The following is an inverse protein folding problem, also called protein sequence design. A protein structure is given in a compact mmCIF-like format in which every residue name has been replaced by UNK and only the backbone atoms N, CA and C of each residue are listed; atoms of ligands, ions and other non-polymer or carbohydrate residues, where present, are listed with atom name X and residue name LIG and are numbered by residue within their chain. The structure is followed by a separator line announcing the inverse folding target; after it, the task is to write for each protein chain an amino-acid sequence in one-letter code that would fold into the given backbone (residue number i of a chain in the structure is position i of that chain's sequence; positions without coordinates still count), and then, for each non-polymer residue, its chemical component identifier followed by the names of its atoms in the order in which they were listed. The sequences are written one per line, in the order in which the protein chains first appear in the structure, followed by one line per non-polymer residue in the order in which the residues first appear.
data_IF_011188986106
#
_entry.id   IF_011188986106
#
_cell.length_a   1.000
_cell.length_b   1.000
_cell.length_c   1.000
_cell.angle_alpha   90.00
_cell.angle_beta   90.00
_cell.angle_gamma   90.00
#
_symmetry.space_group_name_H-M   'P 1'
#
loop_
_entity.id
_entity.type
_entity.pdbx_description
1 polymer ?
#
# COMPACT_ATOMS: atom_id res chain seq x y z
N UNK A 1 -4.74 -15.61 -5.67
CA UNK A 1 -3.61 -14.73 -4.16
C UNK A 1 -2.69 -14.31 -4.29
N UNK A 2 -2.91 -13.48 -4.21
CA UNK A 2 -1.50 -12.38 -4.51
C UNK A 2 -0.90 -11.62 -2.81
N UNK A 3 -0.17 -11.78 -2.57
CA UNK A 3 0.63 -11.06 -1.32
C UNK A 3 1.95 -9.71 -1.48
N UNK A 4 1.23 -9.00 -0.85
CA UNK A 4 2.66 -8.00 -0.86
C UNK A 4 3.39 -7.84 0.49
N UNK A 5 4.33 -8.06 0.72
CA UNK A 5 5.38 -7.36 2.36
C UNK A 5 5.89 -6.25 2.07
N UNK A 6 5.41 -5.73 3.05
CA UNK A 6 6.21 -4.82 3.33
C UNK A 6 7.25 -4.55 4.46
N UNK A 7 8.38 -3.78 4.62
CA UNK A 7 9.53 -4.07 5.08
C UNK A 7 10.14 -5.73 5.42
N UNK A 8 10.29 -6.55 4.48
CA UNK A 8 11.20 -7.90 5.07
C UNK A 8 12.15 -7.49 6.03
N UNK A 9 12.60 -6.70 6.12
CA UNK A 9 14.23 -6.73 6.66
C UNK A 9 14.74 -8.12 6.68
N UNK A 10 14.98 -8.59 5.95
CA UNK A 10 15.23 -10.07 5.37
C UNK A 10 15.89 -10.61 4.10
N UNK A 11 17.18 -11.08 4.11
CA UNK A 11 17.74 -11.35 2.93
C UNK A 11 17.28 -11.80 1.85
N UNK A 12 17.50 -11.82 0.75
CA UNK A 12 16.55 -11.62 -0.38
C UNK A 12 16.12 -13.35 -0.40
N UNK A 13 17.66 -14.11 0.23
CA UNK A 13 17.19 -15.89 -0.27
C UNK A 13 16.43 -16.08 1.07
N UNK A 14 15.82 -15.91 2.06
CA UNK A 14 14.80 -15.85 3.07
C UNK A 14 13.17 -15.39 2.58
N UNK A 15 13.27 -14.58 1.22
CA UNK A 15 12.39 -14.05 1.06
C UNK A 15 11.55 -15.09 0.13
N UNK A 16 12.91 -15.33 -0.80
CA UNK A 16 12.22 -16.86 -1.64
C UNK A 16 11.69 -17.66 -0.83
N UNK A 17 12.74 -18.48 0.11
CA UNK A 17 12.04 -19.31 0.98
C UNK A 17 11.03 -19.24 1.41
N UNK A 18 10.16 -17.75 2.21
CA UNK A 18 9.38 -17.76 2.54
C UNK A 18 8.10 -17.99 1.31
N UNK A 19 7.97 -17.43 0.57
CA UNK A 19 7.46 -17.27 -0.42
C UNK A 19 7.19 -18.95 -1.44
N UNK A 20 8.09 -19.74 -1.48
CA UNK A 20 7.77 -21.08 -1.85
C UNK A 20 6.85 -21.54 -0.36
N UNK A 21 7.46 -21.28 1.23
CA UNK A 21 6.64 -22.25 1.96
C UNK A 21 5.19 -21.37 2.36
N UNK A 22 5.03 -20.75 1.42
CA UNK A 22 3.40 -19.99 1.34
C UNK A 22 2.42 -20.03 0.24
N UNK A 23 3.35 -21.26 -0.75
CA UNK A 23 2.89 -21.62 -1.73
C UNK A 23 2.98 -20.91 -2.97
N UNK A 24 3.33 -19.79 -3.06
CA UNK A 24 3.80 -18.76 -3.77
C UNK A 24 5.20 -19.32 -5.08
N UNK A 25 4.38 -20.48 -6.09
CA UNK A 25 5.50 -20.86 -6.62
C UNK A 25 6.10 -20.51 -7.86
N UNK A 26 5.46 -19.31 -8.23
CA UNK A 26 5.70 -18.56 -9.44
C UNK A 26 6.66 -16.98 -8.87
N UNK A 27 7.69 -17.40 -9.73
CA UNK A 27 9.02 -16.60 -8.83
C UNK A 27 9.32 -15.29 -9.62
N UNK A 28 8.31 -14.10 -8.97
CA UNK A 28 9.17 -12.91 -8.81
C UNK A 28 9.44 -12.36 -7.79
N UNK A 29 10.15 -11.64 -7.17
CA UNK A 29 9.92 -10.62 -6.11
C UNK A 29 10.61 -9.60 -7.31
N UNK A 30 9.20 -8.41 -7.14
CA UNK A 30 10.07 -6.56 -7.43
C UNK A 30 10.89 -6.37 -6.22
N UNK A 31 11.57 -6.15 -6.26
CA UNK A 31 12.30 -4.94 -4.50
C UNK A 31 12.20 -3.49 -5.21
N UNK A 32 11.66 -2.71 -4.58
CA UNK A 32 12.14 -1.33 -4.90
C UNK A 32 13.50 -1.12 -4.44
N UNK A 33 13.63 0.22 -4.93
CA UNK A 33 15.36 0.06 -5.14
C UNK A 33 16.02 0.14 -3.63
N UNK A 34 15.22 0.09 -2.53
CA UNK A 34 15.62 0.28 -1.05
C UNK A 34 15.79 -1.02 -0.40
N UNK A 35 15.11 -2.04 -1.03
CA UNK A 35 14.44 -3.41 -0.63
C UNK A 35 13.76 -3.74 1.21
N UNK A 36 12.94 -2.75 0.81
CA UNK A 36 11.56 -2.28 1.21
C UNK A 36 10.33 -3.35 1.26
N UNK A 37 10.07 -2.99 -0.30
CA UNK A 37 8.44 -3.46 -0.52
C UNK A 37 8.68 -4.72 -0.96
N UNK A 38 8.39 -5.48 -1.01
CA UNK A 38 8.49 -6.94 -2.15
C UNK A 38 7.38 -8.31 -1.94
N UNK A 39 6.84 -8.16 -3.72
CA UNK A 39 5.55 -8.61 -4.30
C UNK A 39 5.60 -10.07 -4.49
N UNK A 40 5.11 -10.81 -4.19
CA UNK A 40 4.80 -12.37 -4.72
C UNK A 40 3.16 -12.37 -5.26
N UNK A 41 3.08 -13.12 -6.57
CA UNK A 41 2.32 -13.83 -6.66
C UNK A 41 1.86 -14.88 -7.50
N UNK A 42 0.85 -15.89 -7.81
CA UNK A 42 0.40 -16.71 -8.54
C UNK A 42 0.58 -17.00 -9.63
N UNK A 43 0.57 -18.26 -10.36
CA UNK A 43 1.01 -17.62 -11.69
C UNK A 43 -0.46 -17.48 -13.02
N UNK A 44 -1.59 -17.61 -12.15
CA UNK A 44 -2.70 -16.90 -12.45
C UNK A 44 -2.81 -15.61 -12.91
N UNK A 45 -1.61 -14.92 -12.11
CA UNK A 45 -1.69 -13.18 -12.50
C UNK A 45 0.14 -13.13 -13.20
N UNK A 46 -0.38 -12.43 -14.28
CA UNK A 46 0.87 -11.83 -15.15
C UNK A 46 1.33 -10.77 -14.75
N UNK A 47 2.43 -9.82 -14.20
CA UNK A 47 2.72 -8.82 -13.26
C UNK A 47 4.08 -8.59 -14.34
N UNK A 48 3.85 -7.01 -14.67
CA UNK A 48 4.51 -6.25 -15.28
C UNK A 48 4.84 -5.30 -14.34
N UNK A 49 6.18 -4.17 -14.52
CA UNK A 49 6.26 -3.02 -13.64
C UNK A 49 5.73 -2.15 -14.38
N UNK A 50 4.99 -1.23 -13.48
CA UNK A 50 4.45 0.24 -14.80
C UNK A 50 5.36 1.47 -14.10
N UNK A 51 5.40 1.25 -12.71
CA UNK A 51 6.46 2.52 -12.02
C UNK A 51 7.11 2.01 -11.03
N UNK A 52 7.99 2.54 -10.44
CA UNK A 52 8.63 2.16 -9.22
C UNK A 52 9.26 3.60 -9.36
N UNK A 53 9.36 4.25 -7.63
CA UNK A 53 9.86 4.76 -6.98
C UNK A 53 10.83 4.26 -5.42
N UNK A 54 11.33 5.00 -4.65
CA UNK A 54 11.97 4.90 -3.67
C UNK A 54 10.89 4.49 -2.23
N UNK A 55 9.45 4.55 -2.26
CA UNK A 55 8.53 4.47 -1.66
C UNK A 55 7.21 3.88 -1.89
N UNK A 56 7.25 3.74 -3.73
CA UNK A 56 6.27 3.02 -4.57
C UNK A 56 6.43 2.40 -5.27
N UNK A 57 6.04 1.25 -5.42
CA UNK A 57 5.95 0.23 -6.73
C UNK A 57 4.23 0.14 -6.96
N UNK A 58 4.50 0.86 -8.66
CA UNK A 58 2.94 0.21 -9.20
C UNK A 58 3.07 -1.17 -10.59
N UNK A 59 2.24 -1.76 -10.20
CA UNK A 59 2.32 -3.18 -11.20
C UNK A 59 1.08 -3.32 -11.78
N UNK A 60 1.66 -3.39 -13.15
CA UNK A 60 0.04 -3.78 -14.24
C UNK A 60 0.26 -5.29 -14.28
N UNK A 61 -1.52 -5.56 -13.78
CA UNK A 61 -1.83 -6.72 -13.65
C UNK A 61 -2.65 -7.49 -14.67
N UNK A 62 -2.35 -8.46 -15.34
CA UNK A 62 -3.53 -9.27 -16.45
C UNK A 62 -3.90 -10.47 -15.82
N UNK A 63 -5.14 -11.12 -15.62
CA UNK A 63 -5.32 -12.24 -14.72
C UNK A 63 -5.50 -13.08 -15.85
N UNK A 64 -4.25 -14.44 -16.06
CA UNK A 64 -4.43 -15.04 -16.96
C UNK A 64 -5.96 -15.50 -18.01
N UNK A 65 -6.94 -15.94 -16.72
CA UNK A 65 -8.29 -16.63 -17.49
C UNK A 65 -9.04 -16.06 -18.48
N UNK A 66 -9.28 -14.31 -17.64
CA UNK A 66 -10.13 -13.53 -17.67
C UNK A 66 -10.09 -12.49 -18.63
N UNK A 67 -8.13 -12.36 -18.95
CA UNK A 67 -7.51 -11.37 -19.50
C UNK A 67 -7.74 -10.04 -19.14
N UNK A 68 -8.15 -10.44 -17.88
CA UNK A 68 -8.85 -8.65 -17.20
C UNK A 68 -7.69 -8.06 -16.87
N UNK A 69 -7.47 -6.51 -16.95
CA UNK A 69 -6.39 -6.12 -16.74
C UNK A 69 -6.87 -5.33 -15.46
N UNK A 70 -5.33 -5.02 -14.18
CA UNK A 70 -5.91 -4.23 -13.25
C UNK A 70 -4.00 -3.64 -12.85
N UNK A 71 -4.49 -2.89 -11.86
CA UNK A 71 -2.90 -2.55 -11.60
C UNK A 71 -3.09 -2.22 -9.91
N UNK A 72 -2.02 -2.24 -9.15
CA UNK A 72 -1.53 -2.57 -7.92
C UNK A 72 -0.49 -1.69 -7.40
N UNK A 73 -0.63 -0.80 -6.59
CA UNK A 73 0.15 0.12 -6.65
C UNK A 73 0.26 -0.20 -4.70
N UNK A 74 1.73 -0.65 -4.75
CA UNK A 74 2.11 -1.11 -3.46
C UNK A 74 2.87 0.26 -2.62
N UNK A 75 2.94 1.44 -1.82
CA UNK A 75 3.39 1.91 -0.40
C UNK A 75 4.18 1.43 0.71
N UNK A 76 5.14 1.78 0.58
CA UNK A 76 5.94 2.35 1.95
C UNK A 76 6.58 3.65 2.20
N UNK A 77 5.52 4.35 3.13
CA UNK A 77 5.46 6.22 2.80
C UNK A 77 6.45 6.43 4.16
N UNK A 78 7.16 7.28 3.77
CA UNK A 78 8.37 7.56 4.68
C UNK A 78 7.57 8.38 5.73
N UNK A 79 8.08 8.69 7.33
CA UNK A 79 7.55 9.67 8.20
C UNK A 79 7.94 11.31 8.23
N UNK A 80 8.26 11.60 6.41
CA UNK A 80 8.25 12.85 6.38
C UNK A 80 7.35 13.21 5.82
N UNK A 81 7.02 14.49 5.82
CA UNK A 81 5.88 15.35 5.26
C UNK A 81 6.01 15.49 3.49
N UNK A 82 7.47 15.88 3.36
CA UNK A 82 7.61 16.24 2.06
C UNK A 82 7.91 14.91 1.06
N UNK A 83 8.89 13.82 1.98
CA UNK A 83 8.69 12.60 1.17
C UNK A 83 6.79 11.67 1.02
N UNK A 84 6.05 12.18 1.91
CA UNK A 84 4.66 11.45 1.68
C UNK A 84 4.29 12.39 0.54
N UNK A 85 3.95 13.68 0.17
CA UNK A 85 3.69 14.57 -0.82
C UNK A 85 4.11 14.00 -2.01
N UNK A 86 5.39 13.39 -2.38
CA UNK A 86 5.88 13.05 -3.63
C UNK A 86 4.94 11.65 -4.08
N UNK A 87 4.39 10.74 -3.24
CA UNK A 87 3.84 9.88 -3.40
C UNK A 87 2.24 10.28 -3.61
N UNK A 88 2.20 10.88 -2.87
CA UNK A 88 0.25 11.66 -3.48
C UNK A 88 0.78 12.31 -4.91
N UNK A 89 1.27 12.86 -5.03
CA UNK A 89 1.50 13.72 -6.50
C UNK A 89 1.69 12.74 -7.97
N UNK A 90 2.75 11.45 -7.00
CA UNK A 90 2.52 10.15 -8.39
C UNK A 90 1.59 9.65 -8.58
N UNK A 91 0.34 9.32 -7.48
CA UNK A 91 -0.45 8.56 -7.54
C UNK A 91 -1.81 9.42 -8.10
N UNK A 92 -1.32 10.45 -7.74
CA UNK A 92 -2.27 11.31 -8.82
C UNK A 92 -2.71 11.22 -10.00
N UNK A 93 -1.16 11.28 -10.43
CA UNK A 93 -0.64 11.32 -11.53
C UNK A 93 -0.91 9.81 -12.26
N UNK A 94 -0.80 8.76 -11.71
CA UNK A 94 -1.20 7.96 -12.23
C UNK A 94 -2.90 7.31 -11.88
N UNK A 95 -3.73 8.73 -11.18
CA UNK A 95 -5.01 8.06 -11.23
C UNK A 95 -5.71 9.04 -12.96
N UNK A 96 -4.74 9.87 -13.22
CA UNK A 96 -5.33 10.40 -14.81
C UNK A 96 -4.89 9.44 -15.79
N UNK A 97 -3.83 8.59 -15.63
CA UNK A 97 -3.38 7.89 -16.89
C UNK A 97 -4.21 6.48 -16.45
N UNK A 98 -4.36 5.75 -15.50
CA UNK A 98 -5.05 4.48 -15.29
C UNK A 98 -6.41 4.79 -15.54
N UNK A 99 -7.03 4.29 -16.18
CA UNK A 99 -8.66 3.50 -16.48
C UNK A 99 -9.18 2.57 -16.20
N UNK A 100 -8.32 1.63 -15.48
CA UNK A 100 -8.46 0.16 -15.25
C UNK A 100 -8.41 0.43 -13.99
N UNK A 101 -9.44 -0.88 -13.21
CA UNK A 101 -9.23 -1.36 -11.89
C UNK A 101 -8.24 -1.22 -11.16
N UNK A 102 -7.96 -0.45 -9.89
CA UNK A 102 -7.26 -0.06 -9.73
C UNK A 102 -7.32 -0.24 -7.81
N UNK A 103 -6.14 -1.20 -7.33
CA UNK A 103 -5.57 -1.25 -5.97
C UNK A 103 -4.31 -0.60 -5.40
N UNK A 104 -4.20 0.37 -4.02
CA UNK A 104 -3.46 0.76 -3.27
C UNK A 104 -3.39 0.03 -2.38
N UNK A 105 -2.37 -0.37 -1.82
CA UNK A 105 -2.17 -1.25 -0.63
C UNK A 105 -0.67 -0.67 0.22
N UNK A 106 -0.84 -0.18 1.09
CA UNK A 106 0.59 -0.60 1.96
C UNK A 106 0.77 0.43 3.29
N UNK A 107 1.57 0.76 4.08
CA UNK A 107 1.90 1.69 5.24
C UNK A 107 2.11 3.31 4.43
N UNK A 108 1.45 3.99 4.99
CA UNK A 108 1.32 5.40 4.55
C UNK A 108 1.80 6.45 5.53
N UNK A 109 2.14 5.73 6.41
CA UNK A 109 2.79 6.79 7.62
C UNK A 109 2.24 7.66 8.04
N UNK A 110 0.75 7.86 7.67
CA UNK A 110 -0.07 9.02 8.37
C UNK A 110 -1.93 8.48 8.23
N UNK A 111 -2.14 9.13 9.58
CA UNK A 111 -3.37 9.02 9.87
C UNK A 111 -4.30 10.01 9.07
N UNK A 112 -5.73 9.80 8.81
CA UNK A 112 -6.89 10.17 8.04
C UNK A 112 -7.78 11.40 9.40
N UNK A 113 -8.04 10.69 10.41
CA UNK A 113 -8.53 11.58 11.28
C UNK A 113 -8.12 11.00 12.63
N UNK A 114 -8.02 12.15 14.06
CA UNK A 114 -8.17 11.87 14.94
C UNK A 114 -9.04 10.76 15.60
N UNK A 115 -9.55 9.91 15.30
CA UNK A 115 -10.52 8.49 15.47
C UNK A 115 -9.32 7.57 15.10
N UNK A 116 -8.38 7.78 14.44
CA UNK A 116 -8.09 6.55 14.26
C UNK A 116 -6.23 6.38 14.97
N UNK A 117 -6.27 7.41 15.77
CA UNK A 117 -5.24 7.24 16.84
C UNK A 117 -5.76 7.10 18.29
N UNK A 118 -5.20 6.27 19.58
CA UNK A 118 -5.18 6.41 20.35
C UNK A 118 -3.97 6.45 21.15
N UNK A 119 -4.16 8.15 22.29
CA UNK A 119 -3.15 7.98 22.97
C UNK A 119 -2.27 9.29 22.41
N UNK A 120 -1.14 9.83 23.35
CA UNK A 120 -0.07 11.08 22.36
C UNK A 120 -0.77 12.33 22.38
N UNK A 121 0.10 13.10 21.80
CA UNK A 121 -0.63 14.39 21.39
C UNK A 121 -1.53 15.07 20.52
N UNK A 122 -2.12 15.75 20.06
CA UNK A 122 -2.79 15.73 19.41
C UNK A 122 -1.82 16.85 18.45
N UNK A 123 -1.18 16.80 17.26
CA UNK A 123 -0.32 17.29 15.96
C UNK A 123 -0.62 17.59 14.77
N UNK A 124 -0.91 18.75 14.50
CA UNK A 124 -0.39 18.99 13.05
C UNK A 124 -1.31 18.43 12.03
N UNK A 125 -2.31 19.38 11.26
CA UNK A 125 -3.45 18.84 10.94
C UNK A 125 -2.54 18.64 9.62
N UNK A 126 -2.04 19.67 8.97
CA UNK A 126 -1.59 19.43 7.75
C UNK A 126 -1.24 18.38 6.79
N UNK A 127 -0.64 17.04 7.68
CA UNK A 127 -0.36 16.36 6.79
C UNK A 127 -1.88 15.07 6.58
N UNK A 128 -2.57 14.92 7.73
CA UNK A 128 -3.67 14.53 7.68
C UNK A 128 -4.62 15.12 6.42
N UNK A 129 -4.71 16.35 6.57
CA UNK A 129 -5.77 17.35 4.98
C UNK A 129 -4.83 16.97 3.97
N UNK A 130 -3.36 17.05 3.86
CA UNK A 130 -3.23 16.57 2.29
C UNK A 130 -3.59 14.87 1.69
N UNK A 131 -3.13 13.97 2.84
CA UNK A 131 -3.74 12.56 3.21
C UNK A 131 -5.17 12.44 2.45
N UNK A 132 -5.92 13.31 3.13
CA UNK A 132 -7.51 13.34 2.74
C UNK A 132 -8.01 13.89 1.60
N UNK A 133 -6.92 14.79 0.74
CA UNK A 133 -7.09 15.50 -0.32
C UNK A 133 -6.94 14.47 -1.58
N UNK A 134 -5.59 13.94 -0.97
CA UNK A 134 -5.34 13.09 -2.13
C UNK A 134 -6.41 11.77 -2.30
N UNK A 135 -6.99 11.38 -1.13
CA UNK A 135 -7.96 10.16 -1.25
C UNK A 135 -9.56 10.77 -2.10
N UNK A 136 -9.39 12.01 -1.61
CA UNK A 136 -10.62 12.60 -2.73
C UNK A 136 -10.90 13.03 -4.14
N UNK A 137 -9.20 13.46 -3.87
CA UNK A 137 -9.17 13.90 -5.36
C UNK A 137 -8.75 12.45 -6.71
N UNK A 138 -8.82 11.24 -5.89
CA UNK A 138 -8.17 10.18 -6.40
C UNK A 138 -9.62 9.21 -6.70
N UNK A 139 -10.69 9.61 -6.04
CA UNK A 139 -12.12 8.81 -5.74
C UNK A 139 -11.69 7.23 -5.26
N UNK A 140 -10.74 7.47 -4.35
CA UNK A 140 -10.13 6.52 -3.46
C UNK A 140 -11.52 6.15 -2.52
N UNK A 141 -11.75 4.59 -2.63
CA UNK A 141 -12.46 4.06 -1.54
C UNK A 141 -11.87 3.44 -0.61
N UNK A 142 -11.29 3.70 0.80
CA UNK A 142 -10.71 2.27 1.98
C UNK A 142 -11.37 1.55 1.86
N UNK A 143 -11.03 0.24 1.94
CA UNK A 143 -11.56 -1.35 2.10
C UNK A 143 -10.93 -1.74 3.64
N UNK A 144 -10.07 -1.34 3.73
CA UNK A 144 -9.37 -1.32 5.37
C UNK A 144 -10.39 -1.43 6.48
N UNK A 145 -10.49 -2.50 7.06
CA UNK A 145 -11.82 -2.94 8.03
C UNK A 145 -12.13 -1.65 8.58
N UNK A 146 -13.65 -1.50 9.06
CA UNK A 146 -14.05 -0.64 9.85
C UNK A 146 -14.04 -0.33 11.18
N UNK A 147 -13.95 -1.54 11.71
CA UNK A 147 -13.66 -1.77 12.90
C UNK A 147 -12.30 -1.25 14.25
N UNK A 148 -12.26 0.28 13.85
CA UNK A 148 -11.06 0.40 14.66
C UNK A 148 -9.62 -0.31 15.03
N UNK A 149 -9.23 -0.84 13.59
CA UNK A 149 -8.02 -1.51 13.65
C UNK A 149 -6.84 -0.67 13.52
N UNK A 150 -6.25 -1.00 14.42
CA UNK A 150 -4.99 0.29 14.83
C UNK A 150 -3.87 -1.25 14.35
N UNK A 151 -3.25 -0.40 13.10
CA UNK A 151 -2.04 -1.26 12.45
C UNK A 151 -0.74 -1.06 13.29
N UNK A 152 -0.48 0.09 14.13
CA UNK A 152 1.34 0.23 14.82
C UNK A 152 0.91 0.56 15.95
N UNK A 153 1.52 0.52 16.49
CA UNK A 153 2.16 0.72 18.34
C UNK A 153 3.83 1.09 18.41
N UNK A 154 3.90 2.22 19.16
CA UNK A 154 5.33 2.59 19.51
C UNK A 154 5.78 1.40 21.27
N UNK A 155 4.51 0.44 21.27
CA UNK A 155 5.23 -0.79 22.43
C UNK A 155 6.01 -0.06 23.77
N UNK A 156 5.17 1.23 24.06
CA UNK A 156 5.38 1.83 25.30
C UNK A 156 3.77 1.27 26.13
N UNK A 157 4.61 2.08 27.46
CA UNK A 157 3.26 1.55 28.35
C UNK A 157 2.51 3.04 29.32
N UNK A 158 1.58 2.47 29.56
CA UNK A 158 1.12 3.32 30.51
C UNK A 158 0.25 4.95 29.77
N UNK A 159 0.57 5.56 29.96
CA UNK A 159 0.20 7.21 29.52
C UNK A 159 0.64 7.24 28.18
N UNK A 160 1.96 6.82 28.07
CA UNK A 160 2.96 6.77 26.85
C UNK A 160 2.91 5.81 25.73
N UNK A 161 1.87 5.33 25.57
CA UNK A 161 1.21 4.01 25.02
C UNK A 161 0.61 4.78 23.77
N UNK A 162 0.60 4.67 22.72
CA UNK A 162 0.68 5.52 21.36
C UNK A 162 -0.10 4.45 20.24
N UNK A 163 -1.34 4.08 19.62
CA UNK A 163 -1.74 3.55 18.77
C UNK A 163 -2.14 4.39 17.50
N UNK A 164 -2.05 3.80 16.46
CA UNK A 164 -2.26 4.21 14.80
C UNK A 164 -2.84 3.29 13.98
N UNK A 165 -3.97 4.10 13.14
CA UNK A 165 -4.19 2.99 11.84
C UNK A 165 -2.63 4.08 10.68
N UNK A 166 -1.74 2.95 10.06
CA UNK A 166 -1.08 3.50 9.58
C UNK A 166 -1.36 3.04 7.86
N UNK A 167 -1.44 1.65 7.93
CA UNK A 167 -1.73 0.51 7.10
C UNK A 167 -2.88 0.67 6.30
N UNK A 168 -3.55 0.99 5.02
CA UNK A 168 -4.62 0.77 4.18
C UNK A 168 -4.23 0.23 2.84
N UNK A 169 -5.77 -0.40 2.51
CA UNK A 169 -6.02 -0.72 1.11
C UNK A 169 -7.03 0.12 0.41
N UNK A 170 -6.58 0.90 -0.76
CA UNK A 170 -7.61 1.76 -1.17
C UNK A 170 -7.92 1.01 -2.62
N UNK A 171 -8.91 1.46 -3.20
CA UNK A 171 -9.90 0.85 -4.46
C UNK A 171 -10.46 1.88 -5.39
N UNK A 172 -10.29 1.98 -6.62
CA UNK A 172 -11.07 3.48 -7.67
C UNK A 172 -12.19 2.63 -7.55
N UNK A 173 -13.10 3.25 -8.47
CA UNK A 173 -14.64 2.65 -8.59
C UNK A 173 -14.51 1.42 -9.69
N UNK A 174 -13.46 1.83 -10.52
CA UNK A 174 -13.11 0.56 -11.43
C UNK A 174 -13.30 -0.63 -10.89
N UNK A 175 -12.39 -1.06 -9.58
CA UNK A 175 -11.92 -1.91 -9.12
C UNK A 175 -13.28 -2.56 -8.08
N UNK A 176 -13.87 -1.39 -7.45
CA UNK A 176 -15.40 -2.20 -6.80
C UNK A 176 -16.13 -3.06 -7.67
N UNK A 177 -16.01 -2.59 -9.00
CA UNK A 177 -16.95 -3.42 -10.27
C UNK A 177 -16.38 -4.35 -11.08
N UNK A 178 -14.87 -3.92 -11.73
CA UNK A 178 -14.22 -5.07 -12.41
C UNK A 178 -13.39 -5.59 -12.10
N UNK A 179 -12.95 -5.92 -10.54
CA UNK A 179 -11.92 -6.69 -10.21
C UNK A 179 -12.57 -8.40 -10.39
N UNK A 180 -11.53 -8.88 -11.18
CA UNK A 180 -12.06 -10.56 -11.42
C UNK A 180 -12.23 -11.16 -10.12
#
# INVERSE_FOLDING_TARGET
MSLCILEPKAATKRISMLSKNLGFSSHHYEVDINHQIAIMWNSEIILSKFYADDQIVTMKACHVFSSKIFFMSFIYATCSKHGRRRIWEALIDHNTQIKDPWMIGGDFNVISSWAEKRGGRMIDDGSMMEFKSFIIQSGLTDITSTDGSLSWTNNQQGAKRIYKKLDRVFINSEALLNLP
#
